data_IF_127568553826
#
_entry.id   IF_127568553826
#
_cell.length_a   1.000
_cell.length_b   1.000
_cell.length_c   1.000
_cell.angle_alpha   90.00
_cell.angle_beta   90.00
_cell.angle_gamma   90.00
#
_symmetry.space_group_name_H-M   'P 1'
#
loop_
_entity.id
_entity.type
_entity.pdbx_description
1 polymer ?
#
# COMPACT_ATOMS: atom_id res chain seq x y z
N UNK A 1 34.95 9.08 -14.01
CA UNK A 1 34.73 7.60 -12.68
C UNK A 1 34.46 8.46 -11.54
N UNK A 2 32.95 9.10 -11.12
CA UNK A 2 32.20 9.04 -9.69
C UNK A 2 32.66 7.79 -9.03
N UNK A 3 33.07 8.03 -7.98
CA UNK A 3 33.58 7.27 -7.32
C UNK A 3 32.64 6.70 -6.01
N UNK A 4 31.79 7.67 -6.27
CA UNK A 4 30.80 7.23 -4.99
C UNK A 4 29.27 6.49 -5.26
N UNK A 5 28.98 5.24 -5.34
CA UNK A 5 28.37 4.29 -5.25
C UNK A 5 26.95 4.90 -3.70
N UNK A 6 27.03 5.94 -3.76
CA UNK A 6 26.63 6.20 -2.45
C UNK A 6 24.82 6.04 -2.38
N UNK A 7 23.98 6.00 -3.60
CA UNK A 7 22.45 5.01 -3.48
C UNK A 7 22.45 3.99 -2.81
N UNK A 8 22.95 3.00 -3.21
CA UNK A 8 22.84 1.97 -2.85
C UNK A 8 23.58 1.31 -1.51
N UNK A 9 24.33 1.89 -0.77
CA UNK A 9 24.24 1.66 0.93
C UNK A 9 23.76 2.45 1.35
N UNK A 10 23.18 3.57 0.80
CA UNK A 10 22.04 4.70 1.19
C UNK A 10 21.23 4.13 1.70
N UNK A 11 20.34 3.33 0.81
CA UNK A 11 19.16 2.66 0.06
C UNK A 11 19.39 1.21 1.71
N UNK A 12 20.52 0.88 1.29
CA UNK A 12 20.84 -0.33 2.42
C UNK A 12 20.95 -0.43 4.03
N UNK A 13 21.55 1.04 4.27
CA UNK A 13 21.29 1.33 5.63
C UNK A 13 20.47 1.63 6.08
N UNK A 14 19.54 2.97 5.19
CA UNK A 14 18.09 3.03 5.50
C UNK A 14 17.15 1.88 5.58
N UNK A 15 17.10 1.34 4.71
CA UNK A 15 16.26 -0.37 4.98
C UNK A 15 16.93 -1.17 6.20
N UNK A 16 17.97 -1.28 6.50
CA UNK A 16 18.88 -2.25 7.38
C UNK A 16 18.51 -1.47 9.02
N UNK A 17 18.79 -0.23 9.04
CA UNK A 17 18.55 0.79 10.45
C UNK A 17 17.35 0.69 10.75
N UNK A 18 16.31 1.48 9.76
CA UNK A 18 15.01 2.11 10.28
C UNK A 18 13.79 1.10 9.80
N UNK A 19 13.97 0.70 8.44
CA UNK A 19 13.03 -0.43 8.06
C UNK A 19 12.88 -1.78 9.17
N UNK A 20 14.10 -2.36 8.49
CA UNK A 20 13.76 -3.92 9.69
C UNK A 20 13.67 -3.68 10.85
N UNK A 21 13.96 -3.06 11.86
CA UNK A 21 13.54 -2.68 13.27
C UNK A 21 12.13 -2.24 13.46
N UNK A 22 11.87 -1.47 12.27
CA UNK A 22 10.36 -0.78 12.33
C UNK A 22 9.27 -2.10 12.34
N UNK A 23 9.64 -2.94 11.18
CA UNK A 23 8.87 -3.88 10.47
C UNK A 23 7.67 -3.74 9.85
N UNK A 24 7.50 -5.13 9.44
CA UNK A 24 6.60 -4.64 7.87
C UNK A 24 5.00 -3.82 8.70
N UNK A 25 4.50 -4.77 9.48
CA UNK A 25 3.10 -4.03 10.17
C UNK A 25 3.30 -2.28 10.45
N UNK A 26 4.31 -1.81 10.60
CA UNK A 26 4.55 -0.88 11.19
C UNK A 26 4.84 0.11 9.99
N UNK A 27 5.84 -0.26 8.94
CA UNK A 27 5.67 0.49 7.90
C UNK A 27 4.29 0.64 7.25
N UNK A 28 3.31 -0.45 7.25
CA UNK A 28 1.82 0.29 6.82
C UNK A 28 1.07 1.22 7.41
N UNK A 29 1.62 1.56 8.87
CA UNK A 29 0.88 2.78 9.39
C UNK A 29 1.51 3.69 9.33
N UNK A 30 3.13 3.95 8.75
CA UNK A 30 3.55 4.98 8.59
C UNK A 30 3.26 5.21 7.09
N UNK A 31 2.84 4.30 6.37
CA UNK A 31 1.89 5.16 4.85
C UNK A 31 1.27 5.95 5.10
N UNK A 32 0.12 5.62 5.67
CA UNK A 32 -1.46 6.40 6.35
C UNK A 32 -1.16 7.56 7.08
N UNK A 33 0.37 8.05 8.11
CA UNK A 33 0.78 8.64 8.38
C UNK A 33 1.66 9.75 7.38
N UNK A 34 2.30 9.75 7.30
CA UNK A 34 3.19 10.26 6.08
C UNK A 34 3.02 10.32 4.69
N UNK A 35 2.25 9.59 3.88
CA UNK A 35 1.99 9.61 2.83
C UNK A 35 0.35 10.46 2.45
N UNK A 36 -0.07 11.41 3.14
CA UNK A 36 -1.38 11.41 2.29
C UNK A 36 -1.38 12.46 0.87
N UNK A 37 -0.43 12.90 0.39
CA UNK A 37 -0.14 14.03 -0.29
C UNK A 37 0.00 12.42 -1.60
N UNK A 38 0.78 11.76 -1.06
CA UNK A 38 0.58 10.49 -2.19
C UNK A 38 -0.36 9.87 -2.44
N UNK A 39 -0.97 9.31 -1.40
CA UNK A 39 -2.13 8.63 -1.31
C UNK A 39 -3.33 9.69 -2.10
N UNK A 40 -3.48 10.82 -1.97
CA UNK A 40 -4.37 11.97 -2.77
C UNK A 40 -4.53 11.88 -4.53
N UNK A 41 -2.80 11.88 -4.55
CA UNK A 41 -2.42 11.66 -6.12
C UNK A 41 -2.72 10.46 -6.67
N UNK A 42 -2.39 9.10 -6.06
CA UNK A 42 -3.31 8.20 -6.44
C UNK A 42 -4.60 7.68 -6.44
N UNK A 43 -5.06 8.29 -5.77
CA UNK A 43 -6.49 8.32 -5.70
C UNK A 43 -7.54 8.82 -6.39
N UNK A 44 -6.86 10.32 -6.84
CA UNK A 44 -7.58 11.26 -7.90
C UNK A 44 -7.34 10.94 -9.47
N UNK A 45 -6.17 9.35 -9.43
CA UNK A 45 -6.04 8.76 -11.03
C UNK A 45 -7.54 8.47 -10.98
N UNK A 46 -8.09 7.62 -10.03
CA UNK A 46 -9.55 7.22 -10.27
C UNK A 46 -10.65 7.90 -10.87
N UNK A 47 -10.65 8.95 -10.32
CA UNK A 47 -11.74 10.26 -11.11
C UNK A 47 -12.09 10.62 -12.08
N UNK A 48 -10.73 10.34 -12.77
CA UNK A 48 -10.76 10.57 -13.92
C UNK A 48 -11.07 9.71 -15.11
N UNK A 49 -12.84 9.69 -15.75
CA UNK A 49 -12.63 8.39 -16.61
C UNK A 49 -11.99 8.10 -17.76
N UNK A 50 -11.36 9.52 -17.99
CA UNK A 50 -9.90 9.24 -19.78
C UNK A 50 -9.05 8.02 -18.86
N UNK A 51 -8.79 7.66 -17.51
CA UNK A 51 -7.82 7.06 -17.40
C UNK A 51 -7.80 5.45 -17.48
N UNK A 52 -9.06 4.81 -17.48
CA UNK A 52 -9.33 3.77 -17.36
C UNK A 52 -9.32 3.01 -18.75
N UNK A 53 -8.75 1.68 -19.01
CA UNK A 53 -8.88 0.96 -17.24
C UNK A 53 -7.01 1.34 -17.02
N UNK A 54 -7.36 1.05 -15.15
CA UNK A 54 -6.47 1.65 -14.42
C UNK A 54 -6.04 0.28 -14.40
N UNK A 55 -4.11 0.04 -14.28
CA UNK A 55 -3.17 -0.94 -13.64
C UNK A 55 -2.29 0.10 -12.24
N UNK A 56 -3.00 -0.78 -11.71
CA UNK A 56 -2.17 -0.12 -10.05
C UNK A 56 -0.59 -1.36 -9.76
N UNK A 57 0.47 -0.57 -9.87
CA UNK A 57 1.32 -1.34 -9.46
C UNK A 57 2.30 -1.17 -8.95
N UNK A 58 3.55 -1.76 -7.78
CA UNK A 58 4.46 -1.35 -7.13
C UNK A 58 6.32 -1.96 -7.42
N UNK A 59 6.90 -2.43 -6.68
CA UNK A 59 8.03 -3.33 -6.92
C UNK A 59 7.44 -4.67 -7.00
N UNK A 60 6.58 -5.30 -6.26
CA UNK A 60 5.95 -6.23 -6.08
C UNK A 60 4.70 -6.48 -6.07
N UNK A 61 3.94 -5.71 -6.51
CA UNK A 61 2.80 -5.48 -6.19
C UNK A 61 1.60 -5.99 -4.91
N UNK A 62 2.14 -5.62 -3.81
CA UNK A 62 2.20 -5.78 -2.17
C UNK A 62 1.76 -5.06 -1.38
N UNK A 63 2.81 -3.76 -0.89
CA UNK A 63 2.68 -4.15 -0.25
C UNK A 63 1.37 -2.20 -0.70
N UNK A 64 2.47 -1.11 -1.34
CA UNK A 64 2.05 0.20 -1.63
C UNK A 64 0.60 -0.27 -2.85
N UNK A 65 1.10 -1.00 -3.28
CA UNK A 65 -0.41 -1.79 -4.56
C UNK A 65 -1.50 -1.84 -3.19
N UNK A 66 -1.00 -2.65 -2.39
CA UNK A 66 -2.50 -3.61 -1.34
C UNK A 66 -3.07 -1.95 -0.44
N UNK A 67 -1.94 -0.59 -0.31
CA UNK A 67 -2.69 0.11 0.33
C UNK A 67 -3.89 0.57 -0.74
N UNK A 68 -3.35 1.01 -1.90
CA UNK A 68 -4.19 2.11 -2.89
C UNK A 68 -5.29 0.96 -3.13
N UNK A 69 -5.16 -0.35 -3.47
CA UNK A 69 -6.38 -1.64 -3.54
C UNK A 69 -7.17 -1.17 -2.48
N UNK A 70 -7.15 -1.30 -1.24
CA UNK A 70 -7.50 -1.12 0.12
C UNK A 70 -8.05 0.29 0.21
N UNK A 71 -7.88 1.17 -0.21
CA UNK A 71 -8.26 2.57 -0.17
C UNK A 71 -9.57 2.32 -1.19
N UNK A 72 -9.59 2.19 -2.08
CA UNK A 72 -10.75 2.18 -3.81
C UNK A 72 -11.43 1.73 -3.03
N UNK A 73 -11.28 0.29 -2.78
CA UNK A 73 -12.02 -1.24 -2.58
C UNK A 73 -13.11 -0.15 -1.57
N UNK A 74 -12.42 -0.01 -0.20
CA UNK A 74 -13.17 0.76 0.91
C UNK A 74 -13.83 2.01 0.46
N UNK A 75 -13.74 2.83 -0.23
CA UNK A 75 -14.07 3.78 -1.19
C UNK A 75 -15.27 3.40 -1.38
N UNK A 76 -15.71 1.98 -2.44
CA UNK A 76 -16.53 1.42 -3.05
C UNK A 76 -17.20 0.91 -1.81
N UNK A 77 -17.34 0.46 -0.79
CA UNK A 77 -18.41 0.07 0.32
C UNK A 77 -17.93 -1.78 0.25
N UNK A 78 -16.78 -2.02 -0.32
CA UNK A 78 -16.46 -3.61 -0.03
C UNK A 78 -16.48 -4.00 1.41
N UNK A 79 -16.67 -5.10 1.56
CA UNK A 79 -16.68 -5.76 3.01
C UNK A 79 -14.97 -5.71 3.62
N UNK A 80 -14.13 -4.95 4.72
CA UNK A 80 -12.91 -5.17 4.98
C UNK A 80 -12.17 -7.02 4.97
N UNK A 81 -13.41 -7.96 5.18
CA UNK A 81 -12.97 -9.41 5.06
C UNK A 81 -12.76 -9.56 3.76
N UNK A 82 -13.37 -9.01 2.78
CA UNK A 82 -13.08 -9.34 1.12
C UNK A 82 -12.14 -8.48 0.90
N UNK A 83 -11.87 -7.36 1.31
CA UNK A 83 -10.26 -7.05 1.03
C UNK A 83 -9.60 -7.53 1.52
N UNK A 84 -9.37 -7.80 2.82
CA UNK A 84 -8.53 -8.82 3.51
C UNK A 84 -8.27 -10.11 2.46
N UNK A 85 -8.86 -10.78 2.19
CA UNK A 85 -8.88 -12.56 1.14
C UNK A 85 -8.49 -11.82 0.21
N UNK A 86 -8.74 -10.92 -0.78
CA UNK A 86 -8.40 -9.79 -1.74
C UNK A 86 -6.45 -10.00 -1.99
N UNK A 87 -6.27 -9.38 -0.60
CA UNK A 87 -5.21 -8.75 -0.90
C UNK A 87 -4.11 -10.39 -0.05
N UNK A 88 -4.64 -10.99 0.34
CA UNK A 88 -3.94 -12.41 0.76
C UNK A 88 -3.70 -12.94 -0.53
N UNK A 89 -4.53 -13.13 -1.27
CA UNK A 89 -4.27 -13.73 -2.97
C UNK A 89 -2.69 -13.69 -3.20
N UNK A 90 -2.38 -11.97 -2.87
CA UNK A 90 -0.82 -11.58 -3.33
C UNK A 90 0.41 -12.75 -2.77
N UNK A 91 -0.24 -13.55 -1.46
CA UNK A 91 1.11 -14.45 -0.94
C UNK A 91 1.12 -15.90 -1.63
N UNK A 92 0.03 -16.09 -2.55
CA UNK A 92 -0.05 -17.39 -3.61
C UNK A 92 1.05 -16.83 -4.82
N UNK A 93 0.80 -15.77 -5.12
CA UNK A 93 1.33 -15.14 -6.35
C UNK A 93 2.75 -14.75 -6.45
N UNK A 94 3.07 -14.86 -5.18
CA UNK A 94 4.46 -13.93 -5.02
C UNK A 94 5.27 -15.46 -4.76
N UNK A 95 4.91 -16.62 -4.72
CA UNK A 95 5.09 -18.62 -4.52
C UNK A 95 6.44 -18.52 -5.95
N UNK A 96 6.02 -18.20 -6.67
CA UNK A 96 6.88 -18.42 -8.26
C UNK A 96 8.34 -17.41 -7.89
N UNK A 97 8.05 -16.53 -7.59
CA UNK A 97 9.51 -15.83 -7.89
C UNK A 97 9.53 -15.64 -6.01
N UNK A 98 9.45 -16.30 -5.00
CA UNK A 98 10.17 -15.98 -3.72
C UNK A 98 11.75 -15.49 -3.64
N UNK A 99 12.38 -16.61 -4.29
CA UNK A 99 13.34 -16.70 -4.10
C UNK A 99 14.36 -15.54 -4.88
N UNK A 100 13.66 -14.82 -5.81
CA UNK A 100 14.48 -13.81 -6.38
C UNK A 100 14.06 -12.66 -5.56
N UNK A 101 12.67 -12.47 -5.28
CA UNK A 101 12.56 -11.42 -3.86
C UNK A 101 13.53 -11.64 -2.71
N UNK A 102 13.91 -13.22 -2.07
CA UNK A 102 14.52 -12.95 -1.11
C UNK A 102 15.86 -12.52 -1.30
N UNK A 103 16.67 -12.48 -2.44
CA UNK A 103 17.89 -12.28 -2.91
C UNK A 103 17.62 -10.59 -2.77
N UNK A 104 16.67 -9.58 -3.41
CA UNK A 104 16.51 -8.43 -3.58
C UNK A 104 16.18 -7.85 -2.54
N UNK A 105 15.74 -8.29 -1.26
CA UNK A 105 15.58 -8.08 -0.24
C UNK A 105 16.65 -7.82 0.96
N UNK A 106 17.64 -9.10 1.04
CA UNK A 106 19.17 -9.18 1.07
C UNK A 106 19.45 -8.16 0.62
N UNK A 107 19.71 -8.01 0.01
CA UNK A 107 20.50 -6.79 -1.17
C UNK A 107 20.17 -5.38 -0.79
N UNK A 108 19.43 -5.22 -0.44
CA UNK A 108 18.85 -3.89 0.75
C UNK A 108 18.72 -4.22 1.92
N UNK A 109 19.20 -5.03 2.59
CA UNK A 109 19.11 -5.27 4.11
C UNK A 109 17.75 -5.86 4.71
N UNK A 110 16.70 -6.09 4.00
CA UNK A 110 15.34 -6.41 4.81
C UNK A 110 15.75 -8.02 4.93
N UNK A 111 15.15 -8.84 6.08
CA UNK A 111 14.63 -10.28 6.06
C UNK A 111 13.43 -10.92 5.06
N UNK A 112 12.91 -11.80 5.07
CA UNK A 112 12.13 -12.74 4.41
C UNK A 112 10.77 -12.32 5.08
N UNK A 113 10.48 -11.88 6.29
CA UNK A 113 9.61 -10.81 6.81
C UNK A 113 8.49 -9.66 6.16
N UNK A 114 9.36 -9.03 5.03
CA UNK A 114 8.81 -7.81 4.36
C UNK A 114 8.52 -8.84 3.01
N UNK A 115 8.76 -10.21 2.59
CA UNK A 115 7.77 -10.81 2.13
C UNK A 115 6.72 -10.87 2.13
N UNK A 116 6.10 -11.11 3.41
CA UNK A 116 5.05 -12.00 4.05
C UNK A 116 3.71 -10.53 3.88
N UNK A 117 2.40 -11.40 2.90
CA UNK A 117 1.17 -11.25 2.21
C UNK A 117 0.00 -11.70 2.83
N UNK A 118 0.25 -11.97 4.17
CA UNK A 118 -1.02 -12.77 4.96
C UNK A 118 -1.65 -11.48 5.17
N UNK A 119 -2.82 -12.22 5.75
CA UNK A 119 -4.19 -11.63 6.01
C UNK A 119 -3.97 -10.97 6.76
N UNK A 120 -2.81 -11.24 8.14
CA UNK A 120 -2.78 -10.29 9.77
C UNK A 120 -2.03 -8.82 8.80
N UNK A 121 -1.76 -9.09 7.98
CA UNK A 121 -1.03 -7.58 7.32
C UNK A 121 -1.96 -6.20 6.89
N UNK A 122 -3.15 -6.88 6.02
CA UNK A 122 -3.99 -6.13 6.03
C UNK A 122 -4.64 -5.77 7.03
N UNK A 123 -5.37 -6.66 7.66
CA UNK A 123 -6.19 -6.72 8.89
C UNK A 123 -5.77 -5.76 9.66
N UNK A 124 -4.19 -5.33 10.53
CA UNK A 124 -3.23 -4.58 11.57
C UNK A 124 -3.54 -3.40 10.61
N UNK A 125 -3.79 -3.04 8.98
CA UNK A 125 -3.75 -1.79 8.64
C UNK A 125 -4.97 -1.27 9.12
N UNK A 126 -5.91 -2.17 8.49
CA UNK A 126 -7.53 -1.70 8.84
C UNK A 126 -7.87 -1.36 10.02
N UNK A 127 -7.07 -2.44 11.17
CA UNK A 127 -7.69 -1.82 12.38
C UNK A 127 -7.11 -0.79 12.69
N UNK A 128 -6.10 -0.75 12.52
CA UNK A 128 -5.27 0.69 12.76
C UNK A 128 -5.63 1.94 12.11
N UNK A 129 -6.21 2.17 10.62
CA UNK A 129 -6.82 3.12 10.23
C UNK A 129 -7.80 3.46 11.08
N UNK A 130 -8.75 2.47 11.48
CA UNK A 130 -9.99 2.69 12.10
C UNK A 130 -10.09 3.15 13.42
N UNK A 131 -8.96 2.60 14.68
CA UNK A 131 -8.66 3.16 15.61
C UNK A 131 -7.86 4.20 15.75
N UNK A 132 -7.17 4.74 14.78
CA UNK A 132 -6.22 6.07 14.76
C UNK A 132 -7.00 7.46 14.34
N UNK A 133 -8.32 7.25 13.37
CA UNK A 133 -8.87 7.86 12.40
C UNK A 133 -10.31 7.63 12.61
N UNK A 134 -10.86 6.52 13.70
CA UNK A 134 -12.45 6.63 13.46
C UNK A 134 -12.82 5.95 12.63
N UNK A 135 -12.61 6.08 11.23
CA UNK A 135 -13.66 5.46 9.92
C UNK A 135 -12.24 5.61 8.74
N UNK A 136 -12.60 5.61 7.72
CA UNK A 136 -12.08 5.64 6.42
C UNK A 136 -12.64 7.27 5.69
N UNK A 137 -13.87 7.29 5.95
CA UNK A 137 -13.84 8.57 5.58
C UNK A 137 -13.77 10.09 5.78
N UNK A 138 -13.13 9.94 7.64
CA UNK A 138 -12.62 10.96 8.24
C UNK A 138 -11.11 11.29 8.22
N UNK A 139 -11.01 9.91 7.76
CA UNK A 139 -9.14 9.64 7.45
C UNK A 139 -8.73 10.59 5.84
N UNK A 140 -9.83 10.14 5.08
CA UNK A 140 -10.08 10.56 3.68
C UNK A 140 -9.86 12.38 3.78
N UNK A 141 -10.87 12.86 4.60
CA UNK A 141 -11.26 13.72 4.32
C UNK A 141 -10.40 15.01 5.05
N UNK A 142 -9.93 14.51 6.44
CA UNK A 142 -9.28 15.04 7.04
C UNK A 142 -7.80 15.14 7.09
N UNK A 143 -7.52 14.28 6.95
CA UNK A 143 -6.45 14.00 6.27
C UNK A 143 -5.55 13.92 5.44
N UNK A 144 -6.14 13.45 4.37
CA UNK A 144 -5.57 13.00 2.91
C UNK A 144 -6.03 14.01 2.08
N UNK A 145 -7.47 14.83 2.75
CA UNK A 145 -7.86 15.92 1.84
C UNK A 145 -8.22 15.93 0.42
N UNK A 146 -9.20 14.29 0.39
CA UNK A 146 -9.63 13.42 -0.29
C UNK A 146 -10.97 13.79 0.00
N UNK A 147 -11.98 14.77 -0.72
CA UNK A 147 -13.52 14.73 -0.53
C UNK A 147 -14.23 14.06 -1.29
N UNK A 148 -15.57 14.27 -0.89
CA UNK A 148 -16.65 13.31 -0.67
C UNK A 148 -17.20 13.47 -2.35
N UNK A 149 -16.94 14.48 -3.05
CA UNK A 149 -17.14 14.03 -4.21
C UNK A 149 -16.32 13.82 -4.82
N UNK A 150 -15.17 13.47 -4.74
CA UNK A 150 -14.09 12.94 -5.40
C UNK A 150 -14.49 11.26 -4.81
N UNK A 151 -14.49 11.06 -4.00
CA UNK A 151 -14.82 9.28 -3.51
C UNK A 151 -16.11 9.23 -4.27
N UNK A 152 -17.00 10.05 -4.86
CA UNK A 152 -18.15 9.58 -5.43
C UNK A 152 -18.11 9.68 -6.86
N UNK A 153 -17.05 10.01 -7.64
CA UNK A 153 -16.48 9.91 -8.90
C UNK A 153 -15.99 8.27 -8.87
N UNK A 154 -15.31 7.91 -7.70
CA UNK A 154 -14.22 6.34 -8.10
C UNK A 154 -15.62 5.49 -7.86
N UNK A 155 -16.46 5.87 -6.91
CA UNK A 155 -17.70 4.94 -6.44
C UNK A 155 -18.61 4.83 -7.89
N UNK A 156 -18.86 6.26 -8.63
CA UNK A 156 -19.56 6.03 -10.19
C UNK A 156 -18.87 5.48 -11.10
N UNK A 157 -17.59 5.45 -11.09
CA UNK A 157 -16.50 4.53 -12.31
C UNK A 157 -16.55 3.10 -11.76
N UNK A 158 -16.17 3.03 -10.98
CA UNK A 158 -16.03 1.44 -10.53
C UNK A 158 -17.36 0.49 -9.80
N UNK A 159 -18.28 0.81 -9.20
CA UNK A 159 -19.82 0.46 -9.10
C UNK A 159 -20.31 -0.05 -9.79
N UNK A 160 -20.66 1.16 -11.10
CA UNK A 160 -21.56 1.06 -11.82
C UNK A 160 -22.41 -0.22 -12.46
N UNK A 161 -23.36 -0.92 -12.04
CA UNK A 161 -23.87 -1.45 -12.72
C UNK A 161 -25.24 -1.18 -13.81
#
# INVERSE_FOLDING_TARGET
MLIFRQEQWATYLVSKEVLEPLGLPNLYKKFLEFCPMEINQALTIFTEERNYPIHVQCSFGKDRTGLVCYLVLAICGVPDEVIVQDYAKTQAGIRPIYSELMKDLQRVGLSEDFIDASPKNMRGLIDFMKSEYGCLEDYLVKVVGFGLDQQALIRKHLCAV
#
